data_IF_469522169960
#
_entry.id   IF_469522169960
#
_cell.length_a   1.000
_cell.length_b   1.000
_cell.length_c   1.000
_cell.angle_alpha   90.00
_cell.angle_beta   90.00
_cell.angle_gamma   90.00
#
_symmetry.space_group_name_H-M   'P 1'
#
loop_
_entity.id
_entity.type
_entity.pdbx_description
1 polymer ?
#
# COMPACT_ATOMS: atom_id res chain seq x y z
N UNK A 1 1.10 -26.10 -11.47
CA UNK A 1 -0.43 -25.50 -11.07
C UNK A 1 -0.88 -24.93 -10.31
N UNK A 2 0.15 -24.78 -8.94
CA UNK A 2 -0.01 -23.85 -7.84
C UNK A 2 0.60 -22.83 -7.92
N UNK A 3 1.87 -22.98 -9.03
CA UNK A 3 2.43 -21.17 -9.54
C UNK A 3 1.31 -20.56 -10.43
N UNK A 4 0.65 -21.19 -11.12
CA UNK A 4 -0.25 -20.03 -11.63
C UNK A 4 -2.00 -19.38 -11.30
N UNK A 5 -1.85 -20.51 -9.52
CA UNK A 5 -2.92 -19.87 -8.45
C UNK A 5 -2.30 -19.31 -7.85
N UNK A 6 -1.11 -19.04 -7.47
CA UNK A 6 0.35 -18.35 -7.06
C UNK A 6 0.16 -16.70 -7.52
N UNK A 7 0.59 -17.04 -9.06
CA UNK A 7 0.82 -15.93 -10.25
C UNK A 7 -0.79 -14.94 -10.28
N UNK A 8 -1.88 -15.63 -10.65
CA UNK A 8 -3.24 -15.03 -10.11
C UNK A 8 -3.45 -14.52 -8.90
N UNK A 9 -2.75 -15.37 -7.65
CA UNK A 9 -3.51 -13.99 -6.45
C UNK A 9 -2.76 -12.71 -6.71
N UNK A 10 -1.31 -13.02 -6.83
CA UNK A 10 -0.27 -11.81 -7.29
C UNK A 10 -0.69 -11.03 -8.47
N UNK A 11 -1.65 -11.52 -9.49
CA UNK A 11 -2.35 -10.52 -10.13
C UNK A 11 -3.42 -9.89 -10.17
N UNK A 12 -3.93 -10.29 -9.14
CA UNK A 12 -6.05 -10.55 -8.45
C UNK A 12 -5.51 -9.46 -7.51
N UNK A 13 -4.74 -9.62 -6.77
CA UNK A 13 -3.92 -8.50 -5.68
C UNK A 13 -4.08 -7.49 -6.00
N UNK A 14 -3.30 -7.23 -7.62
CA UNK A 14 -3.08 -6.02 -7.91
C UNK A 14 -4.16 -4.97 -8.26
N UNK A 15 -5.46 -5.86 -9.08
CA UNK A 15 -6.75 -5.58 -9.13
C UNK A 15 -8.08 -5.37 -8.97
N UNK A 16 -8.20 -6.72 -8.01
CA UNK A 16 -9.48 -6.89 -7.93
C UNK A 16 -9.38 -6.71 -6.40
N UNK A 17 -10.32 -6.42 -5.48
CA UNK A 17 -10.55 -6.24 -4.21
C UNK A 17 -10.32 -7.25 -3.43
N UNK A 18 -9.24 -7.86 -2.55
CA UNK A 18 -9.18 -8.68 -2.04
C UNK A 18 -9.93 -8.61 -0.77
N UNK A 19 -10.92 -9.18 -0.83
CA UNK A 19 -11.74 -9.37 0.27
C UNK A 19 -11.72 -10.13 1.23
N UNK A 20 -12.15 -10.12 2.75
CA UNK A 20 -12.43 -10.99 3.26
C UNK A 20 -12.93 -12.05 3.17
N UNK A 21 -13.84 -12.18 2.23
CA UNK A 21 -14.82 -13.35 1.88
C UNK A 21 -13.78 -14.50 0.64
N UNK A 22 -12.73 -13.63 0.31
CA UNK A 22 -11.74 -13.72 -0.95
C UNK A 22 -10.61 -14.89 -0.27
N UNK A 23 -10.20 -13.94 0.56
CA UNK A 23 -9.22 -14.65 1.56
C UNK A 23 -9.46 -16.14 2.21
N UNK A 24 -10.70 -15.78 2.60
CA UNK A 24 -11.33 -17.14 3.37
C UNK A 24 -11.95 -18.28 2.70
N UNK A 25 -12.30 -18.29 1.12
CA UNK A 25 -12.55 -18.52 -0.01
C UNK A 25 -10.90 -19.62 -0.41
N UNK A 26 -10.21 -19.34 -0.17
CA UNK A 26 -8.62 -19.19 -0.42
C UNK A 26 -8.07 -20.36 0.58
N UNK A 27 -8.83 -19.99 1.54
CA UNK A 27 -8.33 -20.92 2.55
C UNK A 27 -8.60 -22.51 2.95
N UNK A 28 -10.47 -22.30 2.45
CA UNK A 28 -11.21 -23.47 2.33
C UNK A 28 -11.00 -24.26 1.42
N UNK A 29 -10.39 -23.47 0.17
CA UNK A 29 -9.76 -24.99 -0.92
C UNK A 29 -8.48 -25.27 -0.73
N UNK A 30 -7.96 -24.46 0.16
CA UNK A 30 -6.46 -25.02 0.74
C UNK A 30 -7.08 -26.20 1.54
N UNK A 31 -7.64 -26.21 2.75
CA UNK A 31 -8.37 -27.24 3.29
C UNK A 31 -9.03 -28.78 2.70
N UNK A 32 -10.13 -28.03 1.66
CA UNK A 32 -10.19 -29.09 0.98
C UNK A 32 -9.27 -30.00 0.13
N UNK A 33 -8.58 -29.72 -0.41
CA UNK A 33 -7.02 -30.09 -0.72
C UNK A 33 -6.24 -31.01 0.05
N UNK A 34 -6.59 -31.12 1.31
CA UNK A 34 -5.64 -30.90 2.29
C UNK A 34 -4.55 -30.81 2.39
N UNK A 35 -4.13 -29.57 1.99
CA UNK A 35 -3.21 -28.26 2.09
C UNK A 35 -3.23 -28.04 3.63
N UNK A 36 -4.06 -27.64 4.66
CA UNK A 36 -4.19 -26.71 5.30
C UNK A 36 -4.97 -27.97 6.49
N UNK A 37 -4.81 -27.68 7.50
CA UNK A 37 -5.53 -28.64 8.76
C UNK A 37 -6.84 -27.38 8.84
N UNK A 38 -7.86 -28.22 9.29
CA UNK A 38 -9.14 -27.18 9.59
C UNK A 38 -8.76 -26.48 10.53
N UNK A 39 -8.02 -26.91 11.69
CA UNK A 39 -7.66 -26.25 13.56
C UNK A 39 -6.91 -25.39 13.06
N UNK A 40 -6.20 -24.75 11.65
CA UNK A 40 -5.45 -23.90 11.60
C UNK A 40 -6.31 -22.96 10.64
N UNK A 41 -7.52 -23.18 10.27
CA UNK A 41 -8.24 -22.04 9.57
C UNK A 41 -8.35 -20.80 9.71
N UNK A 42 -8.65 -20.30 11.19
CA UNK A 42 -8.90 -18.99 11.54
C UNK A 42 -7.47 -18.18 11.71
N UNK A 43 -6.39 -18.98 11.89
CA UNK A 43 -5.23 -18.39 12.05
C UNK A 43 -4.62 -17.91 10.15
N UNK A 44 -4.84 -19.13 9.49
CA UNK A 44 -4.47 -18.93 8.07
C UNK A 44 -5.14 -17.55 7.82
N UNK A 45 -6.48 -17.35 7.82
CA UNK A 45 -7.12 -16.20 7.40
C UNK A 45 -6.61 -14.98 7.77
N UNK A 46 -6.09 -14.82 9.27
CA UNK A 46 -5.98 -14.07 9.65
C UNK A 46 -4.57 -13.55 9.48
N UNK A 47 -3.50 -14.67 9.18
CA UNK A 47 -2.21 -14.11 8.57
C UNK A 47 -2.19 -13.48 7.00
N UNK A 48 -3.19 -13.72 6.10
CA UNK A 48 -3.70 -13.91 5.00
C UNK A 48 -3.92 -12.19 4.57
N UNK A 49 -4.91 -11.97 5.66
CA UNK A 49 -5.50 -10.68 5.83
C UNK A 49 -4.15 -9.55 6.41
N UNK A 50 -3.83 -9.65 7.03
CA UNK A 50 -2.98 -8.74 7.54
C UNK A 50 -1.41 -8.77 6.41
N UNK A 51 -1.00 -9.89 6.01
CA UNK A 51 -0.23 -9.61 4.82
C UNK A 51 -0.85 -8.33 3.87
N UNK A 52 -2.38 -8.79 3.78
CA UNK A 52 -2.31 -7.82 2.43
C UNK A 52 -2.72 -6.39 3.20
N UNK A 53 -3.07 -6.29 4.38
CA UNK A 53 -2.99 -4.85 4.36
C UNK A 53 -1.48 -4.58 4.77
N UNK A 54 -0.40 -4.83 4.97
CA UNK A 54 0.67 -4.66 4.94
C UNK A 54 1.02 -4.59 4.00
N UNK A 55 1.12 -5.01 2.57
CA UNK A 55 1.34 -4.94 0.92
C UNK A 55 0.59 -3.87 0.54
N UNK A 56 -0.79 -3.55 0.83
CA UNK A 56 -1.38 -2.22 0.54
C UNK A 56 -0.54 -0.93 0.80
N UNK A 57 -0.19 -0.75 2.61
CA UNK A 57 0.50 0.14 3.09
C UNK A 57 2.19 0.33 2.57
N UNK A 58 2.53 -0.47 1.97
CA UNK A 58 4.04 -0.51 1.15
C UNK A 58 3.13 0.32 -0.35
N UNK A 59 2.54 -0.92 -1.16
CA UNK A 59 1.82 -0.34 -2.33
C UNK A 59 2.10 1.33 -2.61
N UNK A 60 0.84 1.69 -1.11
CA UNK A 60 0.63 2.97 -0.91
C UNK A 60 2.05 4.12 -1.12
N UNK A 61 2.81 4.11 0.02
CA UNK A 61 4.40 4.57 0.30
C UNK A 61 4.67 4.66 -1.26
N UNK A 62 5.02 3.75 -1.81
CA UNK A 62 5.55 3.40 -3.54
C UNK A 62 5.06 4.09 -4.54
N UNK A 63 3.63 4.52 -4.50
CA UNK A 63 2.97 5.17 -5.26
C UNK A 63 3.17 6.59 -4.80
N UNK A 64 3.01 6.87 -3.42
CA UNK A 64 3.38 8.44 -2.84
C UNK A 64 4.46 8.87 -3.16
N UNK A 65 5.81 8.13 -3.06
CA UNK A 65 6.78 8.09 -3.77
C UNK A 65 7.17 8.85 -4.99
N UNK A 66 6.70 7.86 -5.74
CA UNK A 66 6.78 7.87 -7.40
C UNK A 66 5.74 9.21 -7.55
N UNK A 67 4.86 9.67 -6.90
CA UNK A 67 4.25 10.79 -6.99
C UNK A 67 4.85 12.29 -6.45
N UNK A 68 5.35 12.37 -5.56
CA UNK A 68 6.26 12.98 -5.24
C UNK A 68 7.73 13.21 -5.60
N UNK A 69 8.09 12.36 -6.43
CA UNK A 69 9.62 12.47 -7.24
C UNK A 69 8.82 13.28 -8.29
N UNK A 70 7.97 12.64 -9.19
CA UNK A 70 7.21 13.42 -10.46
C UNK A 70 7.15 14.89 -10.05
N UNK A 71 6.37 15.08 -8.94
CA UNK A 71 6.03 16.21 -8.86
C UNK A 71 7.22 17.23 -8.44
N UNK A 72 8.27 16.67 -8.35
CA UNK A 72 9.44 17.58 -7.87
C UNK A 72 10.58 17.70 -8.59
N UNK A 73 10.77 16.37 -9.05
CA UNK A 73 12.03 16.70 -10.43
C UNK A 73 11.67 16.77 -11.43
N UNK A 74 10.42 16.03 -11.66
CA UNK A 74 10.02 16.76 -13.60
C UNK A 74 9.18 18.28 -14.10
N UNK A 75 8.16 18.20 -12.82
CA UNK A 75 7.35 18.79 -13.04
C UNK A 75 8.26 20.31 -12.28
N UNK A 76 8.81 20.53 -11.02
CA UNK A 76 9.08 21.87 -10.56
C UNK A 76 8.46 22.36 -9.62
N UNK A 77 7.23 21.57 -9.15
CA UNK A 77 6.46 22.13 -8.76
C UNK A 77 6.60 22.87 -7.48
N UNK A 78 6.59 24.20 -6.78
CA UNK A 78 6.69 24.27 -5.08
C UNK A 78 5.35 23.93 -4.86
N UNK A 79 5.50 23.22 -3.45
CA UNK A 79 4.88 22.78 -2.44
C UNK A 79 3.98 23.68 -1.42
N UNK A 80 3.08 23.52 -1.07
CA UNK A 80 2.51 24.39 -0.22
C UNK A 80 3.54 24.44 0.68
N UNK A 81 4.20 23.41 1.26
CA UNK A 81 5.20 23.75 2.51
C UNK A 81 6.40 24.77 2.01
N UNK A 82 6.81 24.72 0.67
CA UNK A 82 8.29 25.76 0.63
C UNK A 82 7.40 27.34 0.26
N UNK A 83 6.19 27.22 -0.09
CA UNK A 83 5.30 28.36 -0.50
C UNK A 83 5.55 29.27 1.43
N UNK A 84 5.10 28.18 2.50
CA UNK A 84 4.84 28.53 3.93
C UNK A 84 6.04 28.71 4.29
N UNK A 85 7.73 28.45 3.78
CA UNK A 85 8.61 28.47 4.50
C UNK A 85 9.29 29.78 4.00
N UNK A 86 8.90 30.40 2.72
CA UNK A 86 9.19 31.33 1.71
C UNK A 86 8.57 32.47 2.73
N UNK A 87 7.56 32.37 3.02
CA UNK A 87 6.53 33.41 3.48
C UNK A 87 7.24 33.65 5.13
N UNK A 88 7.65 32.57 6.00
CA UNK A 88 8.10 32.57 7.44
C UNK A 88 9.49 33.22 6.59
N UNK A 89 10.12 33.09 6.18
CA UNK A 89 11.58 34.05 5.84
C UNK A 89 11.13 34.87 5.60
N UNK A 90 10.54 35.63 4.87
CA UNK A 90 9.76 37.05 4.22
C UNK A 90 9.92 37.52 5.69
N UNK A 91 8.91 37.20 6.37
CA UNK A 91 8.58 37.84 7.82
C UNK A 91 9.65 38.14 8.64
N UNK A 92 10.45 37.26 8.61
CA UNK A 92 11.36 37.50 9.42
C UNK A 92 12.27 38.46 9.18
N UNK A 93 12.77 38.67 7.43
CA UNK A 93 13.71 39.10 6.77
C UNK A 93 12.94 41.03 6.68
N UNK A 94 11.42 41.39 6.70
CA UNK A 94 11.14 42.14 6.85
C UNK A 94 10.81 42.95 8.50
N UNK A 95 10.96 41.79 9.31
CA UNK A 95 11.05 42.46 10.97
C UNK A 95 12.54 43.09 11.39
N UNK A 96 13.65 42.60 10.58
CA UNK A 96 14.85 43.00 10.38
C UNK A 96 15.19 44.25 9.84
N UNK A 97 14.46 44.37 8.66
CA UNK A 97 14.18 45.45 7.90
C UNK A 97 13.79 47.09 8.69
N UNK A 98 12.67 46.41 9.33
CA UNK A 98 11.80 47.40 10.08
C UNK A 98 12.85 47.84 11.76
#
# INVERSE_FOLDING_TARGET
MLDIIKKSIYLGLGGLTVTKEKVTQIVDDLIEKGQLDNSQRSKAVQELLDRVDKERANLHKTIKAAVEKVLNEEIQIATKKDIQEIIKRLEQIEKKLS
#
